data_IF_847609407050
#
_entry.id   IF_847609407050
#
_cell.length_a   1.000
_cell.length_b   1.000
_cell.length_c   1.000
_cell.angle_alpha   90.00
_cell.angle_beta   90.00
_cell.angle_gamma   90.00
#
_symmetry.space_group_name_H-M   'P 1'
#
loop_
_entity.id
_entity.type
_entity.pdbx_description
1 polymer ?
#
# COMPACT_ATOMS: atom_id res chain seq x y z
N UNK A 1 -11.50 11.17 -8.45
CA UNK A 1 -10.56 10.13 -9.44
C UNK A 1 -11.73 8.81 -9.72
N UNK A 2 -11.89 8.28 -10.49
CA UNK A 2 -12.97 7.17 -11.12
C UNK A 2 -11.79 5.97 -9.86
N UNK A 3 -12.98 5.39 -9.24
CA UNK A 3 -12.72 3.85 -8.59
C UNK A 3 -12.22 3.22 -9.85
N UNK A 4 -10.81 2.66 -9.85
CA UNK A 4 -9.69 1.64 -10.59
C UNK A 4 -10.27 0.31 -9.95
N UNK A 5 -11.44 -0.04 -10.52
CA UNK A 5 -11.69 -1.42 -10.77
C UNK A 5 -9.97 -2.25 -10.49
N UNK A 6 -9.79 -3.09 -9.23
CA UNK A 6 -8.77 -4.16 -9.29
C UNK A 6 -8.60 -5.16 -10.61
N UNK A 7 -7.79 -4.83 -11.89
CA UNK A 7 -7.73 -5.74 -12.41
C UNK A 7 -8.00 -7.31 -12.11
N UNK A 8 -8.89 -8.11 -12.80
CA UNK A 8 -9.04 -9.80 -12.53
C UNK A 8 -7.97 -10.59 -11.82
N UNK A 9 -6.26 -10.38 -12.48
CA UNK A 9 -5.47 -11.13 -11.74
C UNK A 9 -5.14 -10.56 -10.63
N UNK A 10 -5.23 -9.55 -9.66
CA UNK A 10 -5.24 -9.39 -8.70
C UNK A 10 -5.74 -9.53 -7.35
N UNK A 11 -7.07 -10.01 -7.76
CA UNK A 11 -8.54 -10.25 -6.73
C UNK A 11 -8.07 -11.15 -5.77
N UNK A 12 -7.05 -12.16 -6.12
CA UNK A 12 -6.50 -13.41 -5.32
C UNK A 12 -5.77 -12.70 -4.70
N UNK A 13 -5.14 -11.70 -4.50
CA UNK A 13 -3.88 -11.64 -3.97
C UNK A 13 -4.43 -11.20 -2.21
N UNK A 14 -3.55 -11.64 -1.42
CA UNK A 14 -3.42 -11.32 -0.28
C UNK A 14 -3.65 -9.70 -0.02
N UNK A 15 -3.99 -9.07 1.42
CA UNK A 15 -3.94 -8.10 1.87
C UNK A 15 -3.35 -8.17 3.17
N UNK A 16 -2.26 -6.79 2.93
CA UNK A 16 -1.37 -7.44 4.19
C UNK A 16 -1.52 -5.53 4.89
N UNK A 17 -0.97 -5.84 6.32
CA UNK A 17 -0.66 -4.69 7.11
C UNK A 17 0.77 -4.54 7.06
N UNK A 18 1.31 -3.57 6.88
CA UNK A 18 2.43 -2.89 6.40
C UNK A 18 3.04 -2.16 8.14
N UNK A 19 4.36 -2.46 8.88
CA UNK A 19 4.73 -1.86 9.85
C UNK A 19 6.29 -2.00 9.50
N UNK A 20 6.49 -0.54 10.19
CA UNK A 20 7.97 0.08 10.31
C UNK A 20 8.94 -1.03 11.44
N UNK A 21 9.68 -1.24 10.29
CA UNK A 21 11.19 -2.49 11.09
C UNK A 21 11.53 -1.96 12.12
N UNK A 22 11.52 -0.57 11.91
CA UNK A 22 12.69 0.10 12.87
C UNK A 22 11.72 0.74 14.17
N UNK A 23 10.20 0.87 13.87
CA UNK A 23 9.74 1.35 15.11
C UNK A 23 8.35 0.71 15.79
N UNK A 24 7.97 -0.11 14.53
CA UNK A 24 6.54 -1.26 15.02
C UNK A 24 5.27 -0.48 14.69
N UNK A 25 5.63 0.86 14.68
CA UNK A 25 4.05 1.41 13.67
C UNK A 25 3.62 1.08 12.09
N UNK A 26 2.79 0.70 12.60
CA UNK A 26 1.48 0.56 10.96
C UNK A 26 1.61 1.92 10.16
N UNK A 27 2.73 1.32 8.34
CA UNK A 27 2.85 2.03 7.97
C UNK A 27 1.81 2.46 6.15
N UNK A 28 0.83 1.13 6.31
CA UNK A 28 0.40 0.97 5.83
C UNK A 28 -1.03 -0.50 6.17
N UNK A 29 -1.81 -0.20 6.02
CA UNK A 29 -3.28 -1.37 6.65
C UNK A 29 -3.82 -1.79 5.62
N UNK A 30 -3.09 -1.67 3.63
CA UNK A 30 -3.79 -2.34 2.75
C UNK A 30 -3.10 -2.47 1.43
N UNK A 31 -1.33 -3.20 2.00
CA UNK A 31 -0.82 -3.31 1.28
C UNK A 31 -0.83 -4.78 0.18
N UNK A 32 -0.15 -5.29 -1.12
CA UNK A 32 0.00 -6.29 -1.66
C UNK A 32 1.00 -6.27 -2.16
N UNK A 33 1.83 -7.50 -2.06
CA UNK A 33 3.07 -7.94 -2.39
C UNK A 33 3.18 -8.05 -3.52
N UNK A 34 4.53 -7.45 -3.97
CA UNK A 34 4.44 -7.22 -5.56
C UNK A 34 5.92 -7.23 -5.61
N UNK A 35 6.93 -7.25 -7.14
CA UNK A 35 7.96 -7.62 -7.40
C UNK A 35 8.23 -6.37 -8.26
N UNK A 36 9.48 -6.23 -8.55
CA UNK A 36 9.85 -5.20 -8.98
C UNK A 36 9.91 -5.72 -11.13
N UNK A 37 8.91 -5.48 -11.53
CA UNK A 37 9.21 -5.60 -13.49
C UNK A 37 10.75 -5.35 -13.71
N UNK A 38 11.51 -4.22 -13.10
CA UNK A 38 12.87 -4.18 -13.89
C UNK A 38 13.46 -4.78 -12.85
N UNK A 39 13.75 -5.42 -11.33
CA UNK A 39 14.34 -6.28 -10.91
C UNK A 39 13.45 -7.14 -9.80
N UNK A 40 13.20 -8.60 -10.08
CA UNK A 40 12.57 -9.84 -9.73
C UNK A 40 13.65 -9.92 -8.55
N UNK A 41 14.68 -9.85 -8.34
CA UNK A 41 14.96 -10.22 -6.72
C UNK A 41 14.81 -9.05 -5.80
N UNK A 42 14.14 -8.25 -6.00
CA UNK A 42 13.46 -6.96 -5.25
C UNK A 42 12.22 -7.26 -4.80
N UNK A 43 11.79 -8.14 -3.72
CA UNK A 43 10.45 -8.20 -3.33
C UNK A 43 10.03 -6.72 -2.67
N UNK A 44 8.96 -6.02 -2.52
CA UNK A 44 8.93 -5.10 -2.27
C UNK A 44 6.88 -5.13 -2.03
N UNK A 45 6.36 -4.09 -1.08
CA UNK A 45 4.87 -4.27 -1.08
C UNK A 45 4.31 -2.78 -1.77
N UNK A 46 3.19 -3.08 -1.96
CA UNK A 46 2.39 -1.74 -3.42
C UNK A 46 0.97 -1.57 -2.14
N UNK A 47 0.65 -0.78 -2.60
CA UNK A 47 -0.84 0.09 -2.34
C UNK A 47 -1.60 0.84 -3.47
N UNK A 48 -2.61 1.12 -3.64
CA UNK A 48 -3.83 1.95 -4.42
C UNK A 48 -3.72 3.10 -3.61
N UNK A 49 -3.58 3.53 -2.32
CA UNK A 49 -3.97 4.59 -1.79
C UNK A 49 -2.58 5.16 -0.95
N UNK A 50 -2.32 6.57 -1.12
CA UNK A 50 -1.65 7.02 -0.14
C UNK A 50 -1.99 7.33 1.51
N UNK A 51 -0.54 6.42 1.80
CA UNK A 51 -1.12 6.37 3.60
C UNK A 51 -0.45 7.97 4.10
N UNK A 52 -2.03 8.60 4.41
CA UNK A 52 -1.83 9.80 4.51
C UNK A 52 -1.30 10.17 5.47
N UNK A 53 -1.22 9.62 6.76
CA UNK A 53 -1.18 9.88 8.22
C UNK A 53 0.33 9.05 8.51
N UNK A 54 0.52 8.18 8.17
CA UNK A 54 1.85 7.01 8.65
C UNK A 54 3.33 7.43 7.85
N UNK A 55 3.02 7.91 7.44
CA UNK A 55 4.61 8.33 5.94
C UNK A 55 4.75 10.03 5.35
N UNK A 56 5.36 10.52 5.31
CA UNK A 56 5.74 11.82 5.26
C UNK A 56 6.80 11.59 3.84
N UNK A 57 6.63 12.53 2.63
CA UNK A 57 7.29 12.82 1.51
C UNK A 57 8.84 12.96 1.79
N UNK A 58 10.19 12.96 1.68
CA UNK A 58 11.02 13.14 1.82
C UNK A 58 11.92 13.50 0.91
N UNK A 59 13.25 14.36 0.74
CA UNK A 59 13.61 14.63 0.00
C UNK A 59 13.19 15.72 -1.36
N UNK A 60 14.25 15.63 -2.65
CA UNK A 60 13.75 16.06 -3.76
C UNK A 60 13.11 14.16 -4.83
N UNK A 61 12.81 15.06 -5.56
CA UNK A 61 12.39 13.85 -6.21
C UNK A 61 13.83 13.39 -7.46
N UNK A 62 13.99 12.29 -7.70
CA UNK A 62 14.92 11.36 -8.41
C UNK A 62 14.60 10.96 -9.60
N UNK A 63 14.86 10.45 -10.93
CA UNK A 63 14.52 9.34 -11.78
C UNK A 63 15.69 7.94 -11.43
N UNK A 64 14.31 7.37 -11.24
CA UNK A 64 15.03 5.71 -11.50
C UNK A 64 16.49 5.16 -12.80
N UNK A 65 17.24 4.18 -12.87
CA UNK A 65 18.45 4.13 -13.64
C UNK A 65 17.50 3.36 -15.14
N UNK A 66 16.35 2.48 -13.70
CA UNK A 66 16.24 0.64 -14.93
C UNK A 66 14.83 1.44 -15.53
N UNK A 67 14.46 2.46 -15.10
CA UNK A 67 13.28 3.31 -16.08
C UNK A 67 13.25 4.92 -15.72
N UNK A 68 12.25 5.42 -16.79
CA UNK A 68 12.45 6.57 -16.16
C UNK A 68 11.64 7.54 -15.38
N UNK A 69 11.13 6.68 -14.81
CA UNK A 69 10.22 6.91 -13.72
C UNK A 69 10.72 8.05 -12.74
N UNK A 70 10.04 9.32 -12.35
CA UNK A 70 10.52 10.00 -10.98
C UNK A 70 10.00 9.57 -10.15
N UNK A 71 10.37 9.02 -9.03
CA UNK A 71 10.33 8.78 -7.98
C UNK A 71 10.70 9.83 -6.28
N UNK A 72 9.74 9.46 -5.20
CA UNK A 72 10.33 10.39 -3.87
C UNK A 72 10.53 9.30 -3.07
N UNK A 73 11.44 9.75 -2.21
CA UNK A 73 10.75 8.83 -1.00
C UNK A 73 10.19 9.02 0.05
N UNK A 74 9.68 8.04 0.87
CA UNK A 74 8.91 7.93 1.73
C UNK A 74 9.56 7.56 3.20
N UNK A 75 9.47 8.71 4.54
CA UNK A 75 9.85 8.07 5.64
C UNK A 75 8.64 7.93 6.53
N UNK A 76 8.95 6.69 7.67
CA UNK A 76 7.78 6.72 8.51
C UNK A 76 7.86 7.99 9.36
N UNK A 77 6.40 8.02 10.17
CA UNK A 77 5.98 9.55 10.45
C UNK A 77 6.57 9.26 12.22
N UNK A 78 6.78 7.77 12.69
CA UNK A 78 7.04 7.72 13.32
C UNK A 78 8.43 7.69 14.29
N UNK A 79 9.48 7.39 13.21
CA UNK A 79 10.85 7.43 13.99
C UNK A 79 11.57 7.92 12.62
N UNK A 80 11.13 8.43 11.78
CA UNK A 80 11.91 9.10 10.41
C UNK A 80 12.41 8.38 9.72
N UNK A 81 12.73 6.91 9.63
CA UNK A 81 13.51 6.09 8.94
C UNK A 81 12.68 5.75 7.25
N UNK A 82 13.38 5.64 6.09
CA UNK A 82 12.81 5.66 5.28
C UNK A 82 12.43 4.18 4.86
N UNK A 83 11.39 4.09 4.41
CA UNK A 83 10.42 2.74 4.41
C UNK A 83 9.89 2.26 2.86
N UNK A 84 10.11 3.26 2.18
CA UNK A 84 9.85 3.26 0.59
C UNK A 84 10.14 4.41 -0.61
N UNK A 85 9.14 4.33 -1.40
CA UNK A 85 9.04 5.55 -2.38
C UNK A 85 7.45 5.47 -2.83
N UNK A 86 7.65 6.87 -2.96
CA UNK A 86 5.95 7.20 -3.99
C UNK A 86 6.86 7.48 -5.83
N UNK A 87 5.81 6.75 -6.85
CA UNK A 87 5.96 7.32 -8.61
C UNK A 87 5.36 8.30 -8.27
N UNK A 88 5.73 9.36 -8.64
CA UNK A 88 5.45 10.98 -8.92
C UNK A 88 5.30 11.37 -10.20
N UNK A 89 5.77 10.68 -11.16
CA UNK A 89 5.71 10.87 -12.58
C UNK A 89 5.89 9.07 -13.06
N UNK A 90 4.78 8.81 -13.26
CA UNK A 90 5.50 7.39 -14.22
C UNK A 90 6.17 7.51 -15.85
N UNK A 91 7.16 6.81 -16.27
CA UNK A 91 7.47 6.97 -17.59
C UNK A 91 6.15 6.32 -18.97
N UNK A 92 6.17 6.29 -19.82
CA UNK A 92 5.53 5.26 -20.80
C UNK A 92 5.30 4.09 -20.93
N UNK A 93 6.62 3.38 -20.76
CA UNK A 93 6.99 2.12 -20.99
C UNK A 93 6.07 1.37 -19.64
N UNK A 94 6.42 2.05 -18.12
CA UNK A 94 5.86 1.45 -17.25
C UNK A 94 4.36 1.64 -17.14
N UNK A 95 3.75 2.40 -17.52
CA UNK A 95 2.01 2.70 -17.89
C UNK A 95 2.19 1.59 -18.97
N UNK A 96 2.23 1.23 -19.96
CA UNK A 96 2.16 -0.05 -20.50
C UNK A 96 2.23 -1.42 -20.71
N UNK A 97 3.19 -1.34 -19.14
CA UNK A 97 3.69 -2.85 -18.57
C UNK A 97 2.91 -2.99 -17.84
N UNK A 98 2.64 -4.55 -17.50
CA UNK A 98 1.69 -5.23 -16.97
C UNK A 98 1.80 -4.88 -15.36
N UNK A 99 1.54 -3.77 -14.96
CA UNK A 99 1.10 -3.09 -13.36
C UNK A 99 -0.03 -3.39 -12.87
N UNK A 100 0.20 -3.25 -11.15
CA UNK A 100 -1.19 -3.20 -10.73
C UNK A 100 -1.95 -1.79 -10.41
N UNK A 101 -1.18 -0.88 -11.20
CA UNK A 101 -1.41 1.02 -11.03
C UNK A 101 -1.23 1.08 -9.73
N UNK A 102 -0.18 0.70 -8.79
CA UNK A 102 -0.12 1.36 -7.21
C UNK A 102 1.09 2.41 -7.62
N UNK A 103 0.71 3.50 -7.54
CA UNK A 103 2.10 4.43 -7.23
C UNK A 103 3.04 4.47 -5.33
N UNK A 104 3.21 3.86 -4.98
CA UNK A 104 3.26 3.68 -3.12
C UNK A 104 3.93 2.35 -3.63
N UNK A 105 5.10 2.36 -3.19
CA UNK A 105 5.68 1.17 -2.70
C UNK A 105 6.80 0.96 -1.28
N UNK A 106 6.28 0.09 -0.65
CA UNK A 106 6.76 0.36 0.10
C UNK A 106 8.27 -0.91 0.20
N UNK A 107 9.74 -0.91 0.84
CA UNK A 107 11.05 -1.60 0.47
C UNK A 107 10.65 -2.67 1.37
N UNK A 108 10.55 -3.74 1.15
CA UNK A 108 10.85 -5.28 2.21
C UNK A 108 11.80 -5.36 3.37
N UNK A 109 13.18 -4.16 2.82
CA UNK A 109 14.03 -4.01 4.13
C UNK A 109 13.47 -2.98 5.12
N UNK A 110 12.71 -2.08 4.72
CA UNK A 110 11.94 -0.74 5.89
C UNK A 110 10.59 -1.93 6.28
N UNK A 111 10.28 -2.78 6.20
CA UNK A 111 8.72 -2.91 6.45
C UNK A 111 8.85 -4.04 6.69
N UNK A 112 7.88 -4.87 7.72
CA UNK A 112 7.38 -6.24 7.83
C UNK A 112 5.66 -6.31 7.45
N UNK A 113 5.77 -7.40 7.16
CA UNK A 113 4.31 -8.00 6.62
C UNK A 113 3.27 -8.93 7.27
N UNK A 114 2.13 -8.03 7.64
CA UNK A 114 1.50 -9.31 8.23
C UNK A 114 -0.02 -9.65 7.44
N UNK A 115 -0.25 -11.06 7.10
CA UNK A 115 -1.69 -11.20 6.17
C UNK A 115 -2.81 -10.10 7.23
N UNK A 116 -3.54 -9.64 6.91
CA UNK A 116 -5.07 -9.38 7.06
C UNK A 116 -5.83 -10.27 6.84
N UNK A 117 -7.00 -10.32 7.96
CA UNK A 117 -8.28 -11.33 8.07
C UNK A 117 -9.25 -10.73 7.79
N UNK A 118 -10.47 -11.10 7.33
CA UNK A 118 -11.37 -10.66 7.04
C UNK A 118 -12.03 -10.28 8.32
N UNK A 119 -13.49 -9.76 8.50
CA UNK A 119 -14.11 -9.29 9.59
C UNK A 119 -14.91 -10.91 10.57
N UNK A 120 -14.80 -11.95 9.99
CA UNK A 120 -14.60 -13.28 11.07
C UNK A 120 -13.25 -13.38 11.77
N UNK A 121 -12.22 -12.96 11.38
CA UNK A 121 -11.23 -13.17 12.05
C UNK A 121 -10.53 -14.48 11.45
N UNK A 122 -11.12 -15.21 10.71
CA UNK A 122 -10.86 -16.65 10.01
C UNK A 122 -10.47 -16.68 8.80
N UNK A 123 -11.01 -16.04 7.93
CA UNK A 123 -10.11 -16.08 6.72
C UNK A 123 -9.14 -14.86 6.25
N UNK A 124 -7.58 -15.55 5.79
CA UNK A 124 -7.02 -14.12 4.72
C UNK A 124 -8.19 -13.24 4.34
N UNK A 125 -7.92 -11.73 4.25
CA UNK A 125 -8.63 -11.04 3.54
C UNK A 125 -7.54 -10.83 1.95
N UNK A 126 -8.41 -11.08 0.74
CA UNK A 126 -8.07 -10.52 -0.55
C UNK A 126 -8.65 -9.38 -0.77
N UNK A 127 -7.58 -9.23 -1.90
CA UNK A 127 -7.88 -7.82 -2.32
C UNK A 127 -9.16 -7.80 -2.87
N UNK A 128 -9.83 -8.53 -3.93
CA UNK A 128 -11.29 -8.59 -4.37
C UNK A 128 -12.29 -8.69 -3.61
N UNK A 129 -12.16 -8.55 -2.25
CA UNK A 129 -12.89 -8.40 -1.05
C UNK A 129 -12.56 -7.14 0.07
N UNK A 130 -12.04 -6.59 -0.47
CA UNK A 130 -11.59 -5.17 0.49
C UNK A 130 -12.30 -4.44 0.80
N UNK A 131 -12.82 -3.35 -0.37
CA UNK A 131 -13.74 -2.91 -0.31
C UNK A 131 -14.96 -2.84 0.40
N UNK A 132 -15.41 -4.36 -0.15
CA UNK A 132 -16.82 -4.58 0.47
C UNK A 132 -16.63 -4.71 1.86
N UNK A 133 -14.92 -5.06 3.13
CA UNK A 133 -14.51 -5.12 4.09
C UNK A 133 -14.41 -3.67 4.71
N UNK A 134 -13.68 -3.00 4.07
CA UNK A 134 -13.90 -1.96 4.18
C UNK A 134 -15.23 -1.02 4.52
N UNK A 135 -15.89 -1.36 3.54
CA UNK A 135 -17.23 -0.50 3.74
C UNK A 135 -17.87 -0.98 5.19
N UNK A 136 -18.10 -2.48 5.38
CA UNK A 136 -18.86 -2.54 6.31
C UNK A 136 -18.21 -2.45 7.64
N UNK A 137 -16.73 -2.16 7.79
CA UNK A 137 -16.14 -1.25 8.89
C UNK A 137 -16.41 -0.01 9.58
N UNK A 138 -16.97 0.71 7.90
CA UNK A 138 -17.12 1.93 7.81
C UNK A 138 -18.78 2.12 8.41
N UNK A 139 -19.68 1.20 8.51
CA UNK A 139 -21.24 1.25 8.54
C UNK A 139 -20.60 1.14 10.27
N UNK A 140 -20.41 -0.42 10.75
CA UNK A 140 -19.96 -0.16 12.37
C UNK A 140 -19.77 0.58 13.22
N UNK A 141 -18.49 1.22 12.47
CA UNK A 141 -17.96 2.77 13.03
C UNK A 141 -18.92 3.77 13.30
N UNK A 142 -19.75 4.14 12.05
CA UNK A 142 -20.70 4.95 12.07
C UNK A 142 -21.98 4.53 13.60
N UNK A 143 -22.24 3.16 13.59
CA UNK A 143 -23.13 2.95 14.58
C UNK A 143 -22.78 2.65 16.35
N UNK A 144 -21.52 3.06 16.04
CA UNK A 144 -20.83 2.89 17.51
C UNK A 144 -20.42 4.36 17.78
N UNK A 145 -20.31 5.52 16.98
CA UNK A 145 -20.31 6.68 16.91
C UNK A 145 -21.61 7.42 17.46
N UNK A 146 -22.50 6.57 17.01
CA UNK A 146 -24.04 7.20 17.44
C UNK A 146 -24.71 6.73 18.91
N UNK A 147 -23.89 5.53 19.36
CA UNK A 147 -24.38 4.74 20.50
C UNK A 147 -23.87 5.37 21.58
N UNK A 148 -22.34 6.62 21.85
CA UNK A 148 -22.00 6.99 22.23
C UNK A 148 -22.50 8.60 22.52
N UNK A 149 -22.78 8.96 21.78
CA UNK A 149 -23.87 10.47 22.00
C UNK A 149 -25.14 10.13 22.51
N UNK A 150 -25.68 8.67 22.88
CA UNK A 150 -27.06 9.13 24.03
C UNK A 150 -26.68 8.93 25.43
#
# INVERSE_FOLDING_TARGET
>A
MPEKDVLPTFENKRVVELTCKFCGNVVCDRGMKAILLADAAVELYSTDLPPADSVALINASYQTEKCKCRIKDIACLGCGNVVGYTVVQPCRLCLESCNNGHFWMFLSQGVDAMDRVDHTGTSILLWGQLQLEEARLREKRSDFSLECCR
#
